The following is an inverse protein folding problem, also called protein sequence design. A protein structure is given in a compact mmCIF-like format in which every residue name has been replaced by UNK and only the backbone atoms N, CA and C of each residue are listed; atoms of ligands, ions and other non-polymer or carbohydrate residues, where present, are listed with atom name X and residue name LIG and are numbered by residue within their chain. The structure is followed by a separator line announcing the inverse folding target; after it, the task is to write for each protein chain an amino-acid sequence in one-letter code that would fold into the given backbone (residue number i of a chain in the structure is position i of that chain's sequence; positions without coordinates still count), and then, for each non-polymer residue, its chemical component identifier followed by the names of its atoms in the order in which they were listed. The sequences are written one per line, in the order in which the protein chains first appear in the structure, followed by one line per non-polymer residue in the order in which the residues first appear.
data_IF_576982261556
#
_entry.id   IF_576982261556
#
_cell.length_a   1.000
_cell.length_b   1.000
_cell.length_c   1.000
_cell.angle_alpha   90.00
_cell.angle_beta   90.00
_cell.angle_gamma   90.00
#
_symmetry.space_group_name_H-M   'P 1'
#
loop_
_entity.id
_entity.type
_entity.pdbx_description
1 polymer ?
#
# COMPACT_ATOMS: atom_id res chain seq x y z
N UNK A 1 -1.68 47.86 14.98
CA UNK A 1 -2.96 46.23 14.65
C UNK A 1 -2.37 45.18 13.54
N UNK A 2 -2.61 45.82 12.34
CA UNK A 2 -2.55 45.50 10.77
C UNK A 2 -1.34 44.58 10.99
N UNK A 3 -0.06 44.75 11.42
CA UNK A 3 0.75 44.02 11.36
C UNK A 3 1.26 42.79 12.18
N UNK A 4 0.78 42.81 13.50
CA UNK A 4 0.33 41.70 14.34
C UNK A 4 -0.99 41.01 13.65
N UNK A 5 -2.02 41.28 12.91
CA UNK A 5 -2.77 40.06 11.97
C UNK A 5 -1.84 39.17 10.87
N UNK A 6 -0.97 40.72 10.30
CA UNK A 6 -0.33 39.67 9.40
C UNK A 6 0.41 38.86 10.11
N UNK A 7 1.06 38.98 10.80
CA UNK A 7 2.59 38.00 11.55
C UNK A 7 1.34 36.71 12.02
N UNK A 8 0.49 36.97 12.91
CA UNK A 8 -0.41 35.67 12.45
C UNK A 8 -1.16 34.85 11.56
N UNK A 9 -1.50 35.76 10.93
CA UNK A 9 -1.77 34.37 9.46
C UNK A 9 -0.43 34.19 9.19
N UNK A 10 0.66 34.18 8.99
CA UNK A 10 2.13 33.58 8.51
C UNK A 10 2.47 32.69 9.65
N UNK A 11 2.03 32.39 10.49
CA UNK A 11 1.80 31.25 11.88
C UNK A 11 0.97 30.00 11.68
N UNK A 12 0.03 30.60 10.83
CA UNK A 12 -1.34 29.50 10.29
C UNK A 12 -0.83 28.23 9.95
N UNK A 13 0.13 28.09 8.96
CA UNK A 13 1.09 27.04 8.05
C UNK A 13 1.47 26.21 8.85
N UNK A 14 1.92 26.70 9.75
CA UNK A 14 2.64 26.09 10.86
C UNK A 14 1.94 25.16 11.78
N UNK A 15 1.23 25.62 12.00
CA UNK A 15 0.45 24.74 12.90
C UNK A 15 -0.51 23.82 11.76
N UNK A 16 0.32 23.83 10.29
CA UNK A 16 -0.46 22.02 10.07
C UNK A 16 -0.04 21.08 11.05
N UNK A 17 -0.58 20.21 11.34
CA UNK A 17 -0.79 19.12 12.16
C UNK A 17 -0.30 17.96 10.99
N UNK A 18 1.03 17.70 10.74
CA UNK A 18 1.46 16.83 10.16
C UNK A 18 0.97 15.96 9.59
N UNK A 19 0.10 15.58 8.35
CA UNK A 19 -0.01 14.56 7.69
C UNK A 19 0.84 13.86 7.65
N UNK A 20 1.19 12.82 8.57
CA UNK A 20 2.04 11.60 8.57
C UNK A 20 2.01 10.55 7.81
N UNK A 21 0.71 10.54 7.05
CA UNK A 21 -0.14 9.38 6.13
C UNK A 21 0.99 9.54 4.62
N UNK A 22 1.56 8.62 4.49
CA UNK A 22 2.46 8.35 2.94
C UNK A 22 1.54 7.45 2.77
N UNK A 23 1.23 7.49 0.90
CA UNK A 23 0.14 6.35 0.42
C UNK A 23 1.27 5.40 0.02
N UNK A 24 0.69 4.39 0.60
CA UNK A 24 1.97 3.09 0.04
C UNK A 24 1.13 2.26 -0.91
N UNK A 25 1.45 2.19 -2.26
CA UNK A 25 0.72 0.78 -2.99
C UNK A 25 0.85 -0.21 -2.54
N UNK A 26 -0.56 -0.69 -2.34
CA UNK A 26 -0.67 -2.36 -2.21
C UNK A 26 -0.21 -3.15 -2.24
N UNK A 27 0.88 -3.46 -3.60
CA UNK A 27 1.46 -4.38 -3.78
C UNK A 27 2.68 -4.61 -2.47
N UNK A 28 3.21 -3.34 -1.96
CA UNK A 28 3.83 -3.03 -0.67
C UNK A 28 3.55 -3.55 0.25
N UNK A 29 2.18 -2.92 0.31
CA UNK A 29 1.71 -3.54 1.94
C UNK A 29 0.98 -5.16 2.20
N UNK A 30 0.83 -5.87 1.27
CA UNK A 30 0.47 -7.26 0.99
C UNK A 30 2.22 -7.51 1.21
N UNK A 31 3.15 -7.31 0.49
CA UNK A 31 4.65 -7.85 0.93
C UNK A 31 4.79 -8.14 2.07
N UNK A 32 4.80 -6.83 2.99
CA UNK A 32 4.80 -6.22 4.51
C UNK A 32 3.97 -7.20 5.56
N UNK A 33 2.92 -6.99 4.90
CA UNK A 33 1.79 -7.77 5.91
C UNK A 33 2.38 -8.88 6.34
N UNK A 34 2.33 -9.16 7.83
CA UNK A 34 2.70 -10.41 8.73
C UNK A 34 1.04 -11.25 8.29
N UNK A 35 0.11 -10.37 8.39
CA UNK A 35 -1.23 -11.26 8.58
C UNK A 35 -2.02 -10.33 7.91
N UNK A 36 -2.99 -11.19 6.78
CA UNK A 36 -3.82 -10.85 5.55
C UNK A 36 -5.54 -11.39 5.54
N UNK A 37 -6.09 -10.69 6.54
CA UNK A 37 -7.70 -11.40 6.74
C UNK A 37 -9.03 -10.34 6.13
N UNK A 38 -9.98 -11.29 6.39
CA UNK A 38 -11.33 -10.91 6.40
C UNK A 38 -12.29 -10.91 7.52
N UNK A 39 -12.80 -10.78 8.06
CA UNK A 39 -13.86 -10.72 9.45
C UNK A 39 -14.48 -9.32 9.69
N UNK A 40 -14.98 -9.17 10.97
CA UNK A 40 -15.97 -8.70 11.43
C UNK A 40 -15.30 -7.89 12.78
N UNK A 41 -14.91 -6.58 13.19
CA UNK A 41 -14.86 -6.22 14.41
C UNK A 41 -16.19 -6.44 15.53
N UNK A 42 -15.62 -7.43 16.58
CA UNK A 42 -16.70 -7.86 17.65
C UNK A 42 -16.80 -6.77 18.78
N UNK A 43 -15.76 -6.12 19.32
CA UNK A 43 -15.45 -5.20 20.12
C UNK A 43 -14.76 -3.77 19.93
N UNK A 44 -15.27 -2.62 20.01
CA UNK A 44 -14.37 -1.21 20.11
C UNK A 44 -14.11 -1.15 21.35
N UNK A 45 -12.87 -0.64 21.66
CA UNK A 45 -12.25 -0.06 23.15
C UNK A 45 -11.28 1.12 22.45
N UNK A 46 -11.12 1.70 23.99
CA UNK A 46 -10.53 3.29 23.36
C UNK A 46 -9.45 3.85 22.66
N UNK A 47 -8.65 2.13 22.64
CA UNK A 47 -7.27 1.99 21.79
C UNK A 47 -6.90 1.01 20.88
N UNK A 48 -7.76 -0.21 21.33
CA UNK A 48 -7.80 -1.37 20.25
C UNK A 48 -9.47 -1.58 19.97
N UNK A 49 -9.38 -2.87 18.87
CA UNK A 49 -10.53 -3.23 19.03
C UNK A 49 -10.50 -4.62 18.88
N UNK A 50 -11.04 -5.56 19.22
CA UNK A 50 -11.56 -7.12 18.89
C UNK A 50 -11.89 -7.20 17.76
N UNK A 51 -11.34 -8.68 16.68
CA UNK A 51 -11.35 -8.26 15.50
C UNK A 51 -11.46 -9.92 14.92
N UNK A 52 -12.96 -10.38 14.62
CA UNK A 52 -13.27 -11.84 14.39
C UNK A 52 -12.84 -12.13 13.10
N UNK A 53 -11.79 -12.89 12.88
CA UNK A 53 -11.51 -13.73 11.70
C UNK A 53 -12.48 -14.37 10.74
N UNK A 54 -13.13 -14.37 9.82
CA UNK A 54 -14.26 -14.84 8.75
C UNK A 54 -12.99 -15.95 7.94
N UNK A 55 -11.78 -15.26 7.44
CA UNK A 55 -10.79 -15.99 6.55
C UNK A 55 -9.46 -15.07 6.25
N UNK A 56 -8.48 -16.29 6.30
CA UNK A 56 -7.01 -16.04 6.37
C UNK A 56 -6.72 -15.90 4.75
N UNK A 57 -6.18 -14.47 4.51
CA UNK A 57 -5.35 -14.42 3.08
C UNK A 57 -4.42 -14.77 3.71
N UNK A 58 -3.45 -13.84 3.87
CA UNK A 58 -1.77 -14.61 4.58
C UNK A 58 -1.68 -15.04 6.10
N UNK A 59 -0.90 -15.45 6.41
CA UNK A 59 -0.26 -15.79 7.38
C UNK A 59 -1.65 -16.99 8.45
N UNK A 60 -1.32 -16.94 9.62
CA UNK A 60 -2.16 -17.91 10.36
C UNK A 60 -2.16 -17.10 11.52
N UNK A 61 -3.44 -17.09 12.91
CA UNK A 61 -3.28 -16.01 13.85
C UNK A 61 -4.65 -16.98 14.66
N UNK A 62 -4.61 -16.64 15.75
CA UNK A 62 -6.22 -17.25 16.41
C UNK A 62 -7.40 -16.86 15.95
N UNK A 63 -8.69 -17.35 15.98
CA UNK A 63 -9.66 -16.72 15.39
C UNK A 63 -10.20 -15.39 15.87
N UNK A 64 -9.91 -14.86 16.76
CA UNK A 64 -10.26 -13.90 17.67
C UNK A 64 -8.39 -12.88 17.76
N UNK A 65 -8.33 -11.65 17.38
CA UNK A 65 -6.98 -10.93 17.37
C UNK A 65 -7.68 -9.20 17.78
N UNK A 66 -6.54 -8.80 18.53
CA UNK A 66 -6.43 -7.10 19.32
C UNK A 66 -6.13 -6.90 18.16
N UNK A 67 -6.59 -5.48 17.61
CA UNK A 67 -6.21 -4.90 16.43
C UNK A 67 -5.83 -3.10 17.24
N UNK A 68 -4.86 -2.54 17.23
CA UNK A 68 -4.56 -1.07 17.50
C UNK A 68 -5.44 -0.48 16.82
N UNK A 69 -6.08 0.78 16.94
CA UNK A 69 -7.12 1.64 16.71
C UNK A 69 -5.54 3.16 16.41
N UNK A 70 -5.29 2.89 14.86
CA UNK A 70 -4.56 4.32 13.97
C UNK A 70 -5.41 5.61 14.85
N UNK A 71 -4.81 6.25 15.50
CA UNK A 71 -5.41 7.69 16.46
C UNK A 71 -5.71 8.66 15.11
N UNK A 72 -5.10 8.90 14.02
CA UNK A 72 -5.29 9.94 13.34
C UNK A 72 -6.14 9.58 12.31
N UNK A 73 -6.95 8.90 12.46
CA UNK A 73 -8.29 8.27 11.47
C UNK A 73 -9.09 9.58 11.24
N UNK A 74 -9.57 10.09 12.07
CA UNK A 74 -10.19 11.52 11.65
C UNK A 74 -9.77 12.16 10.94
N UNK A 75 -8.18 11.97 10.76
CA UNK A 75 -7.49 13.27 9.34
C UNK A 75 -7.57 12.28 8.14
N UNK A 76 -8.24 10.94 8.29
CA UNK A 76 -8.40 10.01 6.84
C UNK A 76 -10.13 9.94 6.40
N UNK A 77 -10.58 10.86 5.08
CA UNK A 77 -11.64 11.12 4.41
C UNK A 77 -12.11 9.18 3.97
N UNK A 78 -10.99 8.67 4.18
CA UNK A 78 -11.31 6.68 3.94
C UNK A 78 -12.42 6.15 5.02
N UNK A 79 -12.30 6.50 6.01
CA UNK A 79 -12.51 5.80 7.44
C UNK A 79 -13.53 6.70 8.07
N UNK A 80 -14.64 5.33 8.20
CA UNK A 80 -15.88 5.90 9.03
C UNK A 80 -15.32 5.38 10.19
N UNK A 81 -15.68 5.84 11.54
CA UNK A 81 -15.73 5.67 13.05
C UNK A 81 -15.79 3.86 13.15
N UNK A 82 -15.03 3.68 13.88
CA UNK A 82 -15.35 1.87 14.06
C UNK A 82 -15.96 1.46 14.93
N UNK A 83 -16.77 0.70 14.43
CA UNK A 83 -18.18 -0.16 15.29
C UNK A 83 -18.25 -1.14 15.04
N UNK A 84 -18.87 -2.12 16.37
CA UNK A 84 -18.94 -3.33 16.23
C UNK A 84 -19.91 -3.94 14.93
N UNK A 85 -19.90 -4.87 14.49
CA UNK A 85 -20.50 -5.16 13.13
C UNK A 85 -20.00 -5.12 12.05
N UNK A 86 -18.85 -3.83 11.99
CA UNK A 86 -18.46 -3.57 10.62
C UNK A 86 -17.28 -4.73 10.04
N UNK A 87 -17.57 -4.99 8.61
CA UNK A 87 -16.35 -6.24 7.95
C UNK A 87 -15.38 -5.25 7.61
N UNK A 88 -13.97 -5.95 7.88
CA UNK A 88 -13.22 -5.30 7.19
C UNK A 88 -12.17 -6.19 6.50
N UNK A 89 -11.14 -5.90 5.62
CA UNK A 89 -10.09 -6.35 4.91
C UNK A 89 -8.63 -5.74 5.46
N UNK A 90 -8.08 -6.77 6.36
CA UNK A 90 -7.29 -5.93 7.55
C UNK A 90 -5.44 -6.81 6.58
N UNK A 91 -4.78 -5.36 6.54
CA UNK A 91 -3.11 -5.99 6.64
C UNK A 91 -2.67 -5.41 7.84
N UNK A 92 -2.22 -6.33 8.32
CA UNK A 92 -1.53 -6.53 9.72
C UNK A 92 0.24 -6.68 9.79
N UNK A 93 0.73 -5.43 10.08
CA UNK A 93 1.59 -6.41 10.59
C UNK A 93 2.14 -6.77 12.46
N UNK A 94 2.75 -7.68 12.91
CA UNK A 94 3.36 -7.81 14.11
C UNK A 94 4.02 -6.90 14.59
N UNK A 95 3.51 -6.48 16.20
CA UNK A 95 4.30 -5.51 16.82
C UNK A 95 5.55 -6.46 17.63
N UNK A 96 6.55 -5.99 18.36
CA UNK A 96 7.53 -6.40 18.80
C UNK A 96 6.49 -6.75 19.49
N UNK A 97 5.69 -6.52 20.95
CA UNK A 97 4.88 -6.95 21.99
C UNK A 97 3.81 -8.60 21.52
N UNK A 98 3.67 -8.31 20.08
CA UNK A 98 2.57 -9.57 19.81
C UNK A 98 1.40 -9.61 19.14
N UNK A 99 1.34 -8.08 19.26
CA UNK A 99 -0.06 -7.66 18.91
C UNK A 99 -0.41 -7.03 17.45
N UNK A 100 -1.52 -6.90 16.90
CA UNK A 100 -1.32 -6.72 15.45
C UNK A 100 -1.49 -5.12 15.44
N UNK A 101 -0.98 -3.99 14.59
CA UNK A 101 -1.28 -3.32 13.97
C UNK A 101 -1.52 -2.79 12.26
N UNK A 102 -2.63 -2.01 11.56
CA UNK A 102 -2.75 -1.87 10.63
C UNK A 102 -1.33 -1.81 10.16
N UNK A 103 -1.24 -1.68 8.47
CA UNK A 103 -0.04 -1.61 8.07
C UNK A 103 -0.15 0.11 7.67
N UNK A 104 0.37 1.07 7.44
CA UNK A 104 0.21 2.39 7.10
C UNK A 104 -0.98 3.04 7.40
N UNK A 105 -1.19 3.02 8.59
CA UNK A 105 -2.57 3.34 9.69
C UNK A 105 -3.78 2.76 8.48
N UNK A 106 -4.93 3.40 8.19
CA UNK A 106 -5.83 3.23 7.28
C UNK A 106 -5.64 2.78 5.84
N UNK A 107 -4.68 2.56 5.60
CA UNK A 107 -4.40 1.63 4.52
C UNK A 107 -4.33 0.36 4.36
N UNK A 108 -3.73 -0.28 5.54
CA UNK A 108 -4.38 -1.69 6.00
C UNK A 108 -5.60 -1.96 6.64
N UNK A 109 -6.59 -0.92 6.19
CA UNK A 109 -8.04 -1.12 6.35
C UNK A 109 -9.37 -1.02 5.80
N UNK A 110 -9.25 -1.88 5.17
CA UNK A 110 -10.42 -1.48 3.94
C UNK A 110 -11.90 -2.06 4.24
N UNK A 111 -12.63 -0.82 4.47
CA UNK A 111 -14.25 -1.44 4.88
C UNK A 111 -14.71 -2.21 3.79
N UNK A 112 -15.87 -2.98 4.20
CA UNK A 112 -16.48 -3.65 3.44
C UNK A 112 -18.15 -3.24 3.54
N UNK A 113 -19.06 -2.85 2.49
CA UNK A 113 -20.15 -2.58 3.11
C UNK A 113 -20.85 -3.64 1.69
N UNK A 114 -22.44 -4.36 1.63
CA UNK A 114 -22.53 -4.48 0.95
C UNK A 114 -22.07 -5.73 -0.33
N UNK A 115 -21.20 -6.18 0.21
CA UNK A 115 -19.92 -6.94 -0.77
C UNK A 115 -19.22 -5.82 -1.48
N UNK A 116 -19.16 -5.10 -1.34
CA UNK A 116 -18.38 -3.58 -1.88
C UNK A 116 -17.25 -2.58 -0.83
N UNK A 117 -16.53 -1.86 -1.54
CA UNK A 117 -15.37 -1.36 -1.25
C UNK A 117 -16.19 0.16 -1.12
N UNK A 118 -16.32 1.04 -0.10
CA UNK A 118 -15.96 1.75 0.49
C UNK A 118 -15.00 2.58 0.00
N UNK A 119 -14.24 2.51 -0.68
CA UNK A 119 -12.99 3.24 -0.64
C UNK A 119 -12.37 3.34 -2.36
N UNK A 120 -12.42 4.49 -2.59
CA UNK A 120 -12.36 5.54 -3.95
C UNK A 120 -10.89 4.92 -4.67
N UNK A 121 -9.77 4.54 -3.90
CA UNK A 121 -8.91 4.57 -3.96
C UNK A 121 -8.30 3.12 -4.38
N UNK A 122 -9.10 2.30 -4.24
CA UNK A 122 -8.62 0.38 -5.25
C UNK A 122 -8.74 0.94 -6.76
N UNK A 123 -8.30 0.47 -7.55
CA UNK A 123 -8.52 0.32 -8.88
C UNK A 123 -10.28 -0.51 -8.96
N UNK A 124 -10.78 0.38 -9.99
CA UNK A 124 -11.87 -0.34 -10.30
C UNK A 124 -11.95 -1.62 -10.61
N UNK A 125 -11.27 -2.11 -11.14
CA UNK A 125 -10.97 -3.62 -11.08
C UNK A 125 -10.89 -4.70 -10.11
N UNK A 126 -10.63 -4.14 -8.93
CA UNK A 126 -11.10 -4.48 -7.69
C UNK A 126 -12.12 -4.26 -7.06
N UNK A 127 -13.40 -3.94 -7.66
CA UNK A 127 -14.44 -3.97 -7.10
C UNK A 127 -15.64 -4.96 -6.03
N UNK A 128 -14.80 -5.82 -5.49
CA UNK A 128 -15.26 -6.70 -4.61
C UNK A 128 -13.96 -7.64 -4.02
N UNK A 129 -14.54 -7.94 -2.78
CA UNK A 129 -13.78 -8.68 -1.66
C UNK A 129 -13.26 -9.41 -2.56
N UNK A 130 -13.86 -10.60 -3.22
CA UNK A 130 -13.42 -11.84 -3.62
C UNK A 130 -12.30 -11.55 -4.73
N UNK A 131 -12.66 -10.57 -5.40
CA UNK A 131 -11.66 -10.10 -6.61
C UNK A 131 -9.91 -9.90 -6.13
N UNK A 132 -10.13 -8.84 -4.69
CA UNK A 132 -8.99 -8.45 -4.14
C UNK A 132 -8.17 -9.64 -3.68
N UNK A 133 -9.21 -10.53 -2.63
CA UNK A 133 -8.39 -11.56 -2.60
C UNK A 133 -8.08 -12.31 -3.02
N UNK A 134 -8.57 -12.98 -4.47
CA UNK A 134 -7.55 -13.69 -5.49
C UNK A 134 -6.61 -12.54 -5.81
N UNK A 135 -6.62 -11.53 -6.28
CA UNK A 135 -5.35 -11.07 -6.56
C UNK A 135 -4.32 -11.33 -5.91
N UNK A 136 -4.64 -10.71 -4.54
CA UNK A 136 -3.94 -10.70 -3.38
C UNK A 136 -3.12 -12.45 -3.56
N UNK A 137 -3.91 -13.54 -3.27
CA UNK A 137 -3.46 -14.77 -3.31
C UNK A 137 -2.48 -14.91 -4.54
N UNK A 138 -3.24 -14.60 -5.52
CA UNK A 138 -1.91 -14.78 -6.96
C UNK A 138 -0.60 -13.58 -6.77
N UNK A 139 -0.88 -12.71 -6.45
CA UNK A 139 0.41 -11.83 -6.00
C UNK A 139 1.44 -12.71 -5.50
N UNK A 140 1.06 -13.13 -3.82
CA UNK A 140 1.62 -13.85 -3.10
C UNK A 140 2.14 -15.11 -3.58
N UNK A 141 2.00 -15.98 -4.54
CA UNK A 141 1.97 -17.08 -4.99
C UNK A 141 3.11 -16.77 -5.88
N UNK A 142 3.28 -15.64 -7.12
CA UNK A 142 4.05 -15.63 -7.73
C UNK A 142 5.25 -14.83 -6.57
N UNK A 143 5.29 -14.26 -5.80
CA UNK A 143 6.51 -13.75 -4.33
C UNK A 143 7.22 -15.24 -4.32
N UNK A 144 6.15 -16.14 -3.95
CA UNK A 144 6.95 -17.38 -3.32
C UNK A 144 8.00 -18.16 -4.53
N UNK A 145 7.20 -17.94 -5.74
CA UNK A 145 7.99 -18.69 -7.10
C UNK A 145 9.21 -17.99 -7.49
N UNK A 146 9.30 -16.65 -7.69
CA UNK A 146 10.18 -15.78 -8.10
C UNK A 146 11.10 -15.67 -7.07
N UNK A 147 10.76 -15.25 -5.74
CA UNK A 147 11.79 -14.98 -4.05
C UNK A 147 10.72 -13.86 -3.25
N UNK A 148 11.14 -13.65 -2.76
CA UNK A 148 10.75 -12.05 -1.93
C UNK A 148 11.35 -11.22 -2.61
N UNK A 149 10.16 -10.36 -2.59
CA UNK A 149 9.94 -9.18 -3.09
C UNK A 149 11.81 -8.10 -2.29
N UNK A 150 11.77 -8.43 -0.93
CA UNK A 150 12.89 -8.38 -0.54
C UNK A 150 14.90 -8.20 -1.06
N UNK A 151 14.98 -9.03 -1.42
CA UNK A 151 16.05 -9.38 -1.69
C UNK A 151 17.05 -9.47 -2.83
N UNK A 152 16.11 -9.53 -4.16
CA UNK A 152 16.30 -9.86 -5.41
C UNK A 152 15.46 -8.85 -6.21
N UNK A 153 14.12 -8.54 -5.86
CA UNK A 153 13.24 -8.02 -6.76
C UNK A 153 13.48 -6.45 -6.74
N UNK A 154 13.16 -5.94 -5.08
CA UNK A 154 13.68 -4.62 -4.60
C UNK A 154 15.32 -3.78 -4.58
N UNK A 155 16.26 -4.85 -4.46
CA UNK A 155 17.44 -4.66 -5.17
C UNK A 155 17.72 -4.11 -6.79
N UNK A 156 17.05 -4.77 -7.37
CA UNK A 156 16.46 -4.24 -8.85
C UNK A 156 15.73 -3.42 -9.36
N UNK A 157 14.88 -3.52 -8.31
CA UNK A 157 14.14 -2.26 -8.50
C UNK A 157 14.12 -0.83 -7.78
N UNK A 158 15.31 -1.17 -7.14
CA UNK A 158 15.30 0.75 -6.86
C UNK A 158 14.95 1.08 -8.04
N UNK A 159 14.08 2.40 -7.29
CA UNK A 159 13.46 3.21 -8.61
C UNK A 159 14.27 4.03 -9.19
N UNK A 160 14.70 3.53 -10.34
CA UNK A 160 15.32 4.21 -11.07
C UNK A 160 14.18 4.92 -12.00
N UNK A 161 13.64 5.70 -11.71
CA UNK A 161 12.66 6.68 -11.65
C UNK A 161 11.15 6.24 -11.70
N UNK A 162 10.42 7.72 -11.79
CA UNK A 162 8.68 7.54 -12.04
C UNK A 162 8.29 7.23 -13.20
N UNK A 163 8.95 6.57 -14.09
CA UNK A 163 8.90 6.41 -15.44
C UNK A 163 8.99 4.65 -15.88
N UNK A 164 8.23 4.42 -16.42
CA UNK A 164 8.39 2.71 -17.06
C UNK A 164 9.63 2.74 -17.77
N UNK A 165 10.45 1.80 -18.04
CA UNK A 165 11.67 1.34 -18.83
C UNK A 165 11.38 1.90 -20.43
N UNK A 166 10.36 1.79 -20.55
CA UNK A 166 9.72 1.95 -22.30
C UNK A 166 10.12 3.47 -21.92
N UNK A 167 9.29 4.33 -21.17
CA UNK A 167 9.25 5.55 -21.40
C UNK A 167 10.85 6.28 -21.39
N UNK A 168 12.15 5.68 -20.85
CA UNK A 168 13.32 5.67 -20.23
C UNK A 168 13.87 5.40 -22.08
N UNK A 169 13.53 4.42 -22.57
CA UNK A 169 14.36 3.86 -23.46
C UNK A 169 13.27 5.28 -24.83
N UNK A 170 12.35 5.56 -24.69
CA UNK A 170 11.81 6.36 -25.27
C UNK A 170 12.14 8.03 -25.38
N UNK A 171 12.28 8.52 -24.34
CA UNK A 171 13.25 9.83 -23.92
C UNK A 171 14.48 9.55 -24.36
N UNK A 172 15.36 8.51 -24.35
CA UNK A 172 16.43 8.32 -24.97
C UNK A 172 16.68 8.30 -26.58
N UNK A 173 15.42 8.05 -27.21
CA UNK A 173 15.47 8.30 -28.51
C UNK A 173 15.24 9.48 -28.70
N UNK A 174 14.31 10.07 -28.19
CA UNK A 174 13.38 11.61 -28.45
C UNK A 174 14.13 12.50 -28.25
N UNK A 175 15.48 12.24 -26.84
CA UNK A 175 15.91 13.59 -26.54
C UNK A 175 17.25 13.03 -26.59
N UNK A 176 17.83 13.63 -27.36
CA UNK A 176 19.89 13.97 -27.04
C UNK A 176 20.25 14.55 -25.84
N UNK A 177 19.56 15.48 -25.21
CA UNK A 177 20.57 15.94 -23.90
C UNK A 177 20.13 15.00 -22.88
N UNK A 178 19.02 14.21 -22.76
CA UNK A 178 19.36 13.12 -21.94
C UNK A 178 20.10 11.58 -22.33
N UNK A 179 20.92 11.40 -22.87
CA UNK A 179 21.91 10.75 -22.81
C UNK A 179 22.91 10.80 -21.84
N UNK A 180 23.21 11.53 -21.02
CA UNK A 180 24.34 11.80 -20.50
C UNK A 180 23.39 11.02 -19.01
N UNK A 181 22.15 11.68 -18.42
CA UNK A 181 21.83 11.61 -17.14
C UNK A 181 21.76 9.95 -17.20
N UNK A 182 21.46 9.09 -18.52
CA UNK A 182 21.16 7.75 -18.00
C UNK A 182 22.27 6.95 -17.88
N UNK A 183 23.55 7.98 -18.22
CA UNK A 183 25.20 7.15 -18.33
C UNK A 183 25.87 6.07 -16.79
N UNK A 184 24.87 6.13 -15.81
CA UNK A 184 25.88 5.49 -14.96
C UNK A 184 24.83 4.62 -14.17
N UNK A 185 23.57 3.71 -14.90
CA UNK A 185 23.03 2.59 -14.09
C UNK A 185 23.62 1.20 -15.02
N UNK A 186 23.79 0.27 -13.34
CA UNK A 186 24.88 -1.13 -13.83
C UNK A 186 24.69 -1.49 -14.79
N UNK A 187 26.01 -1.74 -15.38
CA UNK A 187 26.68 -2.68 -16.77
C UNK A 187 26.20 -3.47 -17.28
N UNK A 188 25.10 -4.22 -16.13
CA UNK A 188 24.09 -5.59 -16.10
C UNK A 188 23.40 -6.19 -16.97
N UNK A 189 22.61 -5.00 -17.78
CA UNK A 189 21.24 -5.33 -18.43
C UNK A 189 21.65 -4.44 -19.86
N UNK A 190 22.79 -5.11 -20.36
CA UNK A 190 22.60 -5.06 -22.14
C UNK A 190 21.49 -5.75 -22.68
N UNK A 191 20.46 -4.97 -22.92
CA UNK A 191 19.70 -6.13 -23.76
C UNK A 191 20.47 -6.50 -25.02
N UNK A 192 21.14 -7.69 -24.96
CA UNK A 192 21.29 -8.92 -25.63
C UNK A 192 20.01 -9.54 -25.86
N UNK A 193 19.80 -9.36 -26.88
CA UNK A 193 18.69 -10.57 -27.95
C UNK A 193 16.79 -9.36 -27.33
N UNK A 194 16.74 -8.86 -28.53
CA UNK A 194 15.91 -8.72 -28.86
C UNK A 194 14.84 -10.34 -28.89
N UNK A 195 13.64 -10.70 -28.19
CA UNK A 195 12.95 -11.70 -28.32
C UNK A 195 12.56 -11.50 -29.93
N UNK A 196 12.94 -12.47 -30.55
CA UNK A 196 12.50 -12.82 -32.03
C UNK A 196 11.01 -13.19 -32.06
N UNK A 197 10.30 -12.34 -31.36
CA UNK A 197 8.74 -12.38 -30.99
C UNK A 197 8.07 -11.80 -31.90
N UNK A 198 8.76 -10.47 -31.96
CA UNK A 198 8.18 -8.99 -32.41
C UNK A 198 8.40 -9.24 -34.23
N UNK A 199 8.63 -9.85 -34.63
CA UNK A 199 8.56 -9.85 -36.36
C UNK A 199 7.57 -10.46 -36.86
N UNK A 200 6.15 -10.17 -36.56
CA UNK A 200 4.76 -11.10 -37.08
C UNK A 200 4.35 -9.75 -37.01
N UNK A 201 4.48 -8.79 -38.03
CA UNK A 201 3.29 -8.04 -39.38
C UNK A 201 3.92 -6.82 -39.97
#
# INVERSE_FOLDING_TARGET
MKLLVCLFLFLIPTLNYGFKKHELPYSIIIAKADLIVDGTISKVSKNEYEFTISQFVKGKSSAKIKVSIWKEWLCDPRIKELKTGQRLILFLEKTAYGNFSPINGSTGEIYVDNDSFINIFLPKDFSTPEILKKGISMFLRTCTFYGDINDRFLQNVYLESTKSIFEICKMKQENSAFNYLVGNGPSHYALNEIPAIFLLN
#
